data_IF_262207080004
#
_entry.id   IF_262207080004
#
_cell.length_a   1.000
_cell.length_b   1.000
_cell.length_c   1.000
_cell.angle_alpha   90.00
_cell.angle_beta   90.00
_cell.angle_gamma   90.00
#
_symmetry.space_group_name_H-M   'P 1'
#
loop_
_entity.id
_entity.type
_entity.pdbx_description
1 polymer ?
#
# COMPACT_ATOMS: atom_id res chain seq x y z
N UNK A 1 -31.91 42.35 -0.03
CA UNK A 1 -32.31 41.31 -0.76
C UNK A 1 -31.44 40.42 -0.87
N UNK A 2 -29.65 40.89 -1.21
CA UNK A 2 -29.01 40.20 -1.98
C UNK A 2 -28.73 38.61 -0.97
N UNK A 3 -29.07 38.59 -0.13
CA UNK A 3 -27.96 38.13 1.07
C UNK A 3 -29.04 36.75 1.41
N UNK A 4 -30.43 36.24 1.30
CA UNK A 4 -30.50 34.97 0.97
C UNK A 4 -30.54 33.83 0.21
N UNK A 5 -29.61 34.65 -0.78
CA UNK A 5 -29.40 33.68 -1.87
C UNK A 5 -27.63 33.00 -1.72
N UNK A 6 -27.00 33.70 -1.05
CA UNK A 6 -26.13 33.18 -0.69
C UNK A 6 -25.88 32.41 0.60
N UNK A 7 -27.31 32.71 1.76
CA UNK A 7 -27.36 31.43 2.81
C UNK A 7 -27.70 30.16 1.94
N UNK A 8 -28.82 30.24 1.18
CA UNK A 8 -29.27 29.19 0.52
C UNK A 8 -28.01 28.17 -0.48
N UNK A 9 -26.99 28.80 -0.58
CA UNK A 9 -25.81 28.23 -1.78
C UNK A 9 -25.09 27.38 -0.69
N UNK A 10 -24.79 27.87 0.50
CA UNK A 10 -23.94 27.36 1.88
C UNK A 10 -24.81 25.85 2.42
N UNK A 11 -26.35 26.83 2.73
CA UNK A 11 -27.24 25.21 2.90
C UNK A 11 -27.10 24.14 1.99
N UNK A 12 -27.54 24.22 0.80
CA UNK A 12 -27.40 23.29 -0.17
C UNK A 12 -26.17 22.43 -0.72
N UNK A 13 -24.74 23.32 -0.42
CA UNK A 13 -23.40 22.66 -0.11
C UNK A 13 -23.33 21.69 0.91
N UNK A 14 -23.97 21.89 1.98
CA UNK A 14 -23.70 21.50 3.29
C UNK A 14 -24.70 20.10 3.18
N UNK A 15 -25.79 20.53 2.66
CA UNK A 15 -26.66 18.83 1.92
C UNK A 15 -26.13 17.79 1.36
N UNK A 16 -25.41 18.43 -0.04
CA UNK A 16 -24.66 17.85 -1.06
C UNK A 16 -23.41 17.17 -0.80
N UNK A 17 -22.63 17.43 0.47
CA UNK A 17 -21.51 16.87 0.58
C UNK A 17 -21.91 15.79 1.76
N UNK A 18 -23.09 15.51 1.82
CA UNK A 18 -23.82 14.41 2.67
C UNK A 18 -23.30 14.56 4.13
N UNK A 19 -23.32 15.52 4.79
CA UNK A 19 -23.76 15.56 6.06
C UNK A 19 -24.08 14.92 6.74
N UNK A 20 -24.50 13.35 6.26
CA UNK A 20 -25.51 12.55 7.12
C UNK A 20 -25.94 13.08 8.49
N UNK A 21 -27.23 13.33 8.78
CA UNK A 21 -27.32 13.56 9.95
C UNK A 21 -27.35 11.94 10.43
N UNK A 22 -26.05 11.81 11.34
CA UNK A 22 -25.91 10.75 12.42
C UNK A 22 -26.80 10.82 13.48
N UNK A 23 -27.72 9.78 13.19
CA UNK A 23 -28.66 9.50 14.13
C UNK A 23 -28.05 9.47 15.68
N UNK A 24 -28.17 10.04 16.32
CA UNK A 24 -27.47 10.60 17.58
C UNK A 24 -27.53 8.82 18.45
N UNK A 25 -28.29 7.59 18.36
CA UNK A 25 -27.60 6.59 18.65
C UNK A 25 -26.52 6.30 18.04
N UNK A 26 -25.71 6.42 16.71
CA UNK A 26 -24.66 5.76 16.17
C UNK A 26 -23.20 6.63 16.36
N UNK A 27 -23.97 7.55 17.61
CA UNK A 27 -22.93 8.83 18.20
C UNK A 27 -22.24 7.69 19.27
N UNK A 28 -22.95 6.86 19.82
CA UNK A 28 -22.56 6.08 21.41
C UNK A 28 -21.72 4.79 20.80
N UNK A 29 -22.28 4.21 19.27
CA UNK A 29 -21.13 2.90 19.56
C UNK A 29 -19.44 2.81 19.79
N UNK A 30 -19.41 2.18 20.81
CA UNK A 30 -17.67 2.20 20.72
C UNK A 30 -16.95 2.51 19.40
N UNK A 31 -16.26 2.92 19.06
CA UNK A 31 -15.48 3.36 17.53
C UNK A 31 -14.41 1.92 17.72
N UNK A 32 -14.56 1.38 16.55
CA UNK A 32 -13.74 -0.31 16.82
C UNK A 32 -12.67 0.42 16.51
N UNK A 33 -11.36 0.00 16.77
CA UNK A 33 -10.39 0.68 15.88
C UNK A 33 -9.70 0.12 15.00
N UNK A 34 -9.95 -1.39 15.25
CA UNK A 34 -10.05 -2.30 14.03
C UNK A 34 -10.09 -1.77 13.03
N UNK A 35 -11.52 -1.40 12.83
CA UNK A 35 -12.14 -1.29 11.67
C UNK A 35 -11.59 0.04 11.15
N UNK A 36 -11.32 1.10 11.43
CA UNK A 36 -10.62 2.09 11.19
C UNK A 36 -9.17 2.25 11.08
N UNK A 37 -8.62 1.03 11.60
CA UNK A 37 -7.14 1.15 11.09
C UNK A 37 -7.15 0.23 10.01
N UNK A 38 -8.00 -1.16 9.85
CA UNK A 38 -7.83 -1.90 8.58
C UNK A 38 -8.26 -1.04 7.33
N UNK A 39 -9.34 0.19 7.21
CA UNK A 39 -9.75 0.70 6.26
C UNK A 39 -8.84 1.52 5.68
N UNK A 40 -7.33 2.03 6.77
CA UNK A 40 -6.49 3.29 6.34
C UNK A 40 -5.41 2.25 5.06
N UNK A 41 -5.31 0.78 5.22
CA UNK A 41 -4.55 -0.26 4.82
C UNK A 41 -5.11 -0.74 3.52
N UNK A 42 -5.94 -0.27 3.23
CA UNK A 42 -6.79 -0.97 1.89
C UNK A 42 -6.05 -0.51 0.58
N UNK A 43 -5.52 0.79 0.36
CA UNK A 43 -4.95 1.33 -1.04
C UNK A 43 -3.52 0.52 -0.75
N UNK A 44 -2.74 0.11 0.13
CA UNK A 44 -1.35 -0.46 0.40
C UNK A 44 -1.48 -2.22 0.09
N UNK A 45 -2.93 -2.69 0.24
CA UNK A 45 -3.24 -4.56 -0.20
C UNK A 45 -3.27 -4.52 -1.91
N UNK A 46 -4.17 -3.34 -1.83
CA UNK A 46 -4.25 -3.37 -3.88
C UNK A 46 -3.52 -2.62 -4.53
N UNK A 47 -2.30 -1.87 -4.29
CA UNK A 47 -0.88 -2.20 -4.40
C UNK A 47 -0.28 -3.09 -4.62
N UNK A 48 -0.11 -4.17 -3.56
CA UNK A 48 0.25 -5.67 -3.72
C UNK A 48 -0.15 -6.18 -4.50
N UNK A 49 -1.11 -6.00 -4.91
CA UNK A 49 -1.88 -7.00 -6.19
C UNK A 49 -1.29 -6.65 -7.34
N UNK A 50 -0.85 -5.31 -7.76
CA UNK A 50 -0.08 -4.58 -9.02
C UNK A 50 0.99 -5.50 -8.85
N UNK A 51 2.08 -4.65 -7.59
CA UNK A 51 3.23 -5.14 -7.40
C UNK A 51 3.57 -6.54 -7.76
N UNK A 52 2.92 -7.44 -7.17
CA UNK A 52 3.10 -9.16 -6.99
C UNK A 52 2.51 -9.08 -8.35
N UNK A 53 1.71 -8.91 -9.28
CA UNK A 53 1.55 -8.98 -10.46
C UNK A 53 2.60 -8.42 -11.99
N UNK A 54 3.16 -7.24 -11.05
CA UNK A 54 4.51 -7.07 -12.01
C UNK A 54 5.98 -7.59 -11.53
N UNK A 55 6.08 -8.61 -10.19
CA UNK A 55 6.71 -9.25 -9.71
C UNK A 55 6.95 -10.43 -10.38
N UNK A 56 5.97 -10.79 -10.93
CA UNK A 56 5.43 -12.13 -11.82
C UNK A 56 5.70 -12.06 -13.26
N UNK A 57 5.20 -11.12 -13.43
CA UNK A 57 5.75 -10.69 -14.59
C UNK A 57 7.16 -10.32 -15.21
N UNK A 58 7.92 -10.03 -13.92
CA UNK A 58 9.31 -10.01 -13.93
C UNK A 58 9.70 -11.75 -14.26
N UNK A 59 9.22 -12.44 -12.89
CA UNK A 59 9.59 -13.40 -12.96
C UNK A 59 9.75 -14.55 -14.31
N UNK A 60 8.17 -14.56 -14.83
CA UNK A 60 8.01 -15.09 -16.73
C UNK A 60 8.89 -14.62 -17.36
N UNK A 61 9.54 -13.39 -17.44
CA UNK A 61 10.68 -12.58 -18.40
C UNK A 61 11.91 -12.69 -18.01
N UNK A 62 12.18 -13.75 -16.72
CA UNK A 62 13.47 -13.52 -16.22
C UNK A 62 14.54 -14.85 -17.30
N UNK A 63 14.15 -15.72 -17.35
CA UNK A 63 14.79 -16.73 -18.23
C UNK A 63 15.39 -16.21 -19.56
N UNK A 64 14.65 -15.40 -20.52
CA UNK A 64 14.76 -14.77 -21.41
C UNK A 64 15.81 -13.81 -21.48
N UNK A 65 15.76 -12.58 -20.32
CA UNK A 65 16.47 -11.60 -20.33
C UNK A 65 18.30 -12.04 -19.21
N UNK A 66 17.76 -12.95 -18.51
CA UNK A 66 19.37 -13.47 -17.98
C UNK A 66 19.54 -14.87 -18.17
N UNK A 67 19.37 -15.75 -19.10
CA UNK A 67 19.83 -16.73 -19.22
C UNK A 67 19.70 -18.04 -18.16
N UNK A 68 19.16 -17.42 -16.88
CA UNK A 68 19.40 -18.46 -15.92
C UNK A 68 18.13 -18.45 -14.71
N UNK A 69 17.49 -19.84 -15.03
CA UNK A 69 16.26 -19.98 -13.98
C UNK A 69 16.18 -19.81 -12.73
N UNK A 70 17.11 -19.46 -12.24
CA UNK A 70 18.06 -18.78 -10.39
C UNK A 70 17.32 -17.82 -10.92
N UNK A 71 17.30 -16.85 -11.37
CA UNK A 71 17.22 -15.18 -11.31
C UNK A 71 15.15 -15.51 -11.76
N UNK A 72 14.55 -16.21 -12.15
CA UNK A 72 13.04 -16.04 -11.52
C UNK A 72 12.53 -16.14 -9.98
N UNK A 73 13.46 -16.74 -9.47
CA UNK A 73 13.44 -17.06 -8.33
C UNK A 73 13.54 -15.68 -7.17
N UNK A 74 14.66 -15.06 -7.43
CA UNK A 74 14.96 -13.53 -6.79
C UNK A 74 13.50 -12.50 -6.86
N UNK A 75 12.84 -12.68 -8.17
CA UNK A 75 11.59 -11.59 -8.10
C UNK A 75 10.39 -12.68 -8.05
N UNK A 76 10.13 -13.86 -8.41
CA UNK A 76 9.10 -15.02 -7.87
C UNK A 76 8.87 -15.04 -6.78
N UNK A 77 9.76 -15.31 -6.06
CA UNK A 77 8.84 -15.51 -4.45
C UNK A 77 8.80 -13.97 -4.09
N UNK A 78 9.10 -12.86 -3.80
CA UNK A 78 9.10 -11.76 -3.46
C UNK A 78 7.15 -11.63 -3.87
N UNK A 79 6.94 -11.88 -5.31
CA UNK A 79 5.52 -11.83 -5.92
C UNK A 79 4.50 -12.76 -5.03
N UNK A 80 5.14 -13.99 -4.72
CA UNK A 80 4.22 -15.08 -4.51
C UNK A 80 4.25 -14.12 -2.72
N UNK A 81 4.86 -14.20 -2.13
CA UNK A 81 4.92 -13.55 -0.94
C UNK A 81 3.84 -12.15 -0.91
N UNK A 82 3.79 -11.37 -1.45
CA UNK A 82 3.16 -9.92 -1.97
C UNK A 82 1.48 -10.42 -2.39
N UNK A 83 1.34 -11.40 -2.81
CA UNK A 83 -0.32 -12.10 -3.54
C UNK A 83 -0.48 -12.68 -2.22
N UNK A 84 0.04 -13.59 -1.11
CA UNK A 84 -0.33 -14.35 -0.43
C UNK A 84 -0.66 -13.20 0.73
N UNK A 85 0.34 -11.99 0.66
CA UNK A 85 0.02 -10.86 1.90
C UNK A 85 -1.57 -9.93 1.55
N UNK A 86 -1.39 -9.96 0.26
CA UNK A 86 -2.59 -9.47 -0.09
C UNK A 86 -4.11 -10.41 -0.02
N UNK A 87 -4.16 -11.02 -0.60
CA UNK A 87 -5.04 -12.03 -0.09
C UNK A 87 -5.29 -12.62 1.14
N UNK A 88 -4.48 -13.03 1.85
CA UNK A 88 -4.43 -12.69 4.13
C UNK A 88 -4.70 -11.53 4.19
N UNK A 89 -4.26 -10.66 3.40
CA UNK A 89 -4.55 -8.75 4.52
C UNK A 89 -6.36 -8.66 3.82
N UNK A 90 -7.28 -9.47 2.66
CA UNK A 90 -8.21 -9.60 3.22
C UNK A 90 -9.10 -9.54 4.25
N UNK A 91 -8.17 -10.03 5.34
CA UNK A 91 -9.14 -10.31 6.15
C UNK A 91 -8.77 -9.10 7.42
N UNK A 92 -9.67 -8.52 8.21
CA UNK A 92 -9.44 -7.30 9.03
C UNK A 92 -8.59 -7.97 10.51
N UNK A 93 -8.08 -8.93 10.56
CA UNK A 93 -7.36 -9.09 11.78
C UNK A 93 -5.85 -9.63 11.77
N UNK A 94 -5.48 -9.88 10.18
CA UNK A 94 -4.69 -10.19 9.56
C UNK A 94 -3.84 -9.12 8.81
N UNK A 95 -4.61 -8.08 8.11
CA UNK A 95 -4.30 -7.06 7.50
C UNK A 95 -2.94 -5.99 7.73
N UNK A 96 -2.84 -5.81 9.10
CA UNK A 96 -1.20 -5.17 9.59
C UNK A 96 0.01 -6.40 9.33
N UNK A 97 -0.12 -7.36 10.01
CA UNK A 97 0.75 -8.31 10.08
C UNK A 97 1.05 -8.46 8.18
N UNK A 98 0.08 -8.83 7.22
CA UNK A 98 0.53 -8.82 5.63
C UNK A 98 0.87 -7.64 5.58
N UNK A 99 0.59 -6.06 5.75
CA UNK A 99 1.21 -5.26 4.85
C UNK A 99 2.37 -5.27 4.99
N UNK A 100 2.58 -5.31 6.77
CA UNK A 100 4.18 -5.17 7.09
C UNK A 100 5.17 -6.07 6.01
N UNK A 101 4.73 -7.30 5.99
CA UNK A 101 5.38 -8.57 5.38
C UNK A 101 5.66 -8.08 3.97
N UNK A 102 4.41 -7.35 3.19
CA UNK A 102 4.25 -7.21 1.84
C UNK A 102 5.78 -6.04 1.75
N UNK A 103 5.64 -5.08 2.61
CA UNK A 103 6.52 -4.00 2.74
C UNK A 103 8.00 -4.30 2.71
N UNK A 104 7.66 -5.36 3.83
CA UNK A 104 9.34 -5.67 4.40
C UNK A 104 9.95 -7.21 2.72
N UNK A 105 8.88 -7.34 2.20
CA UNK A 105 9.22 -8.07 0.69
C UNK A 105 9.77 -7.55 -0.45
N UNK A 106 8.63 -6.41 -0.11
CA UNK A 106 9.53 -5.20 -1.35
C UNK A 106 10.85 -4.19 -1.05
N UNK A 107 11.00 -3.84 0.20
CA UNK A 107 12.14 -3.80 0.77
C UNK A 107 13.37 -4.20 0.82
N UNK A 108 13.06 -5.89 0.63
CA UNK A 108 14.15 -6.70 0.38
C UNK A 108 14.81 -6.68 -1.24
N UNK A 109 13.68 -6.77 -2.02
CA UNK A 109 13.83 -6.94 -3.52
C UNK A 109 14.33 -5.65 -3.33
N UNK A 110 13.74 -4.33 -3.45
CA UNK A 110 14.31 -3.25 -3.63
C UNK A 110 16.35 -2.81 -2.91
N UNK A 111 16.43 -3.56 -2.27
CA UNK A 111 17.97 -3.85 -1.62
C UNK A 111 18.88 -4.67 -2.35
N UNK A 112 18.62 -5.93 -2.62
CA UNK A 112 18.84 -6.69 -3.78
C UNK A 112 18.87 -6.17 -4.84
N UNK A 113 18.26 -5.65 -5.26
CA UNK A 113 18.82 -4.72 -6.71
C UNK A 113 19.19 -3.62 -6.56
N UNK A 114 19.70 -2.74 -5.88
CA UNK A 114 20.40 -1.39 -5.52
C UNK A 114 21.55 -1.44 -6.35
N UNK A 115 22.49 -2.59 -6.27
CA UNK A 115 23.40 -2.73 -7.04
C UNK A 115 23.52 -2.80 -8.77
N UNK A 116 21.75 -2.48 -9.47
CA UNK A 116 21.74 -2.43 -10.63
C UNK A 116 22.28 -1.46 -11.25
N UNK A 117 22.20 -0.03 -10.32
CA UNK A 117 22.34 1.08 -10.01
C UNK A 117 24.07 1.36 -10.89
N UNK A 118 25.01 0.29 -10.18
CA UNK A 118 26.29 0.74 -10.57
C UNK A 118 26.37 -0.34 -12.08
N UNK A 119 25.49 -0.92 -12.52
CA UNK A 119 24.92 -1.52 -13.64
C UNK A 119 24.32 -0.74 -15.13
N UNK A 120 24.38 0.52 -14.91
CA UNK A 120 23.42 1.35 -16.06
C UNK A 120 24.27 1.79 -17.31
N UNK A 121 25.77 1.18 -16.88
CA UNK A 121 26.76 1.47 -18.27
C UNK A 121 26.67 0.68 -18.76
N UNK A 122 26.43 -0.68 -18.32
CA UNK A 122 26.35 -2.37 -19.32
C UNK A 122 25.01 -2.65 -20.50
N UNK A 123 24.07 -1.57 -19.94
CA UNK A 123 22.80 -1.35 -20.85
C UNK A 123 23.06 -1.74 -22.33
N UNK A 124 24.32 -1.20 -22.64
CA UNK A 124 24.98 -1.56 -24.30
C UNK A 124 26.32 -2.66 -24.27
N UNK A 125 25.88 -3.72 -23.69
CA UNK A 125 26.80 -4.73 -23.70
C UNK A 125 25.42 -6.30 -23.96
N UNK A 126 26.31 -6.66 -24.21
CA UNK A 126 25.94 -8.33 -23.72
C UNK A 126 25.14 -8.87 -22.88
N UNK A 127 25.30 -7.79 -21.65
CA UNK A 127 25.00 -7.89 -20.15
C UNK A 127 23.31 -7.30 -20.49
N UNK A 128 22.91 -6.50 -21.20
CA UNK A 128 21.88 -5.64 -21.52
C UNK A 128 20.64 -6.49 -20.69
N UNK A 129 20.24 -7.68 -20.96
CA UNK A 129 18.55 -8.17 -20.36
C UNK A 129 19.16 -8.08 -18.92
N UNK A 130 19.71 -8.77 -18.35
CA UNK A 130 20.44 -8.61 -16.87
C UNK A 130 19.52 -7.61 -15.95
N UNK A 131 21.15 -6.36 -16.42
CA UNK A 131 20.82 -5.19 -15.56
C UNK A 131 19.13 -4.06 -15.95
N UNK A 132 18.51 -4.69 -17.18
CA UNK A 132 17.23 -4.13 -17.43
C UNK A 132 16.49 -4.67 -16.39
N UNK A 133 16.41 -5.96 -16.44
CA UNK A 133 15.59 -6.93 -15.39
C UNK A 133 15.52 -6.30 -13.70
N UNK A 134 16.78 -6.07 -13.25
CA UNK A 134 17.49 -5.81 -12.07
C UNK A 134 16.94 -4.08 -11.54
N UNK A 135 17.01 -2.99 -12.73
CA UNK A 135 16.37 -1.86 -12.31
C UNK A 135 14.65 -2.26 -12.52
N UNK A 136 14.40 -2.67 -13.21
CA UNK A 136 13.06 -3.01 -13.31
C UNK A 136 12.32 -3.61 -12.08
N UNK A 137 12.85 -4.48 -11.67
CA UNK A 137 12.69 -4.91 -9.91
C UNK A 137 12.70 -3.71 -9.06
N UNK A 138 13.99 -3.00 -9.19
CA UNK A 138 14.10 -1.71 -8.67
C UNK A 138 13.01 -0.40 -8.08
N UNK A 139 12.75 -0.55 -9.70
CA UNK A 139 11.75 0.80 -10.44
C UNK A 139 9.93 0.09 -9.16
N UNK A 140 9.58 -1.19 -9.50
CA UNK A 140 9.17 -1.70 -9.55
C UNK A 140 8.62 -1.34 -7.21
N UNK A 141 9.73 -1.94 -7.04
CA UNK A 141 9.70 -2.11 -5.22
C UNK A 141 9.41 -0.60 -4.95
N UNK A 142 10.37 0.62 -5.80
CA UNK A 142 10.28 1.66 -4.83
C UNK A 142 8.96 2.51 -5.32
N UNK A 143 8.49 2.29 -6.74
CA UNK A 143 7.08 2.87 -6.93
C UNK A 143 6.03 2.29 -5.75
N UNK A 144 6.06 0.76 -5.21
CA UNK A 144 5.43 0.59 -4.26
C UNK A 144 5.48 0.92 -2.99
N UNK A 145 7.05 0.90 -2.34
CA UNK A 145 7.25 1.39 -0.94
C UNK A 145 6.69 3.10 -1.08
N UNK A 146 7.08 3.90 -2.19
CA UNK A 146 5.98 5.29 -2.44
C UNK A 146 4.75 5.42 -1.99
N UNK A 147 4.12 4.78 -2.71
CA UNK A 147 2.55 4.80 -2.41
C UNK A 147 1.99 4.08 -1.02
N UNK A 148 3.15 3.02 -0.23
CA UNK A 148 3.05 2.30 0.74
C UNK A 148 2.82 3.78 2.26
N UNK A 149 4.24 4.52 1.74
CA UNK A 149 4.25 5.45 2.41
C UNK A 149 3.68 6.28 3.14
N UNK A 150 2.73 6.99 2.30
CA UNK A 150 1.08 7.83 2.59
C UNK A 150 0.19 7.02 3.71
N UNK A 151 -0.12 5.73 3.25
CA UNK A 151 -0.89 4.94 3.79
C UNK A 151 -0.57 4.62 4.96
N UNK A 152 0.35 3.99 5.39
CA UNK A 152 1.45 3.85 6.64
C UNK A 152 0.99 5.45 7.70
N UNK A 153 1.16 6.47 6.58
CA UNK A 153 1.39 7.39 7.81
C UNK A 153 -0.02 7.68 8.28
N UNK A 154 -1.38 7.29 7.28
CA UNK A 154 -2.76 7.69 7.80
C UNK A 154 -2.74 6.56 8.89
N UNK A 155 -2.40 5.16 8.89
CA UNK A 155 -2.76 4.31 9.46
C UNK A 155 -2.26 4.69 11.44
N UNK A 156 -0.98 5.32 11.32
CA UNK A 156 -0.31 5.80 12.66
C UNK A 156 -1.53 6.67 13.15
N UNK A 157 -1.72 7.78 12.27
CA UNK A 157 -2.99 8.58 12.86
C UNK A 157 -3.94 8.26 13.03
N UNK A 158 -4.50 7.56 12.69
CA UNK A 158 -5.43 6.53 13.02
C UNK A 158 -5.57 6.32 14.04
N UNK A 159 -4.63 5.36 14.21
CA UNK A 159 -4.41 4.07 15.82
C UNK A 159 -4.15 5.65 17.04
N UNK A 160 -3.29 6.36 16.98
CA UNK A 160 -3.23 7.71 17.74
C UNK A 160 -4.66 8.18 18.22
N UNK A 161 -5.47 8.29 17.31
CA UNK A 161 -6.95 8.77 17.52
C UNK A 161 -7.58 8.00 18.33
N UNK A 162 -7.45 6.94 17.98
CA UNK A 162 -8.22 5.54 18.40
C UNK A 162 -7.49 5.02 19.80
N UNK A 163 -6.10 5.43 20.05
CA UNK A 163 -6.01 5.19 21.61
C UNK A 163 -5.94 6.52 22.44
N UNK A 164 -6.01 7.40 21.75
CA UNK A 164 -6.19 8.91 22.95
C UNK A 164 -7.82 8.37 23.21
N UNK A 165 -8.67 8.17 22.29
CA UNK A 165 -9.72 7.73 23.11
C UNK A 165 -10.51 6.84 23.83
N UNK A 166 -9.84 5.87 23.86
CA UNK A 166 -9.85 5.00 24.15
C UNK A 166 -9.35 5.12 25.99
N UNK A 167 -8.27 5.58 25.83
CA UNK A 167 -7.52 6.31 27.35
C UNK A 167 -8.78 6.98 28.13
N UNK A 168 -9.74 8.23 27.23
CA UNK A 168 -10.27 8.67 27.45
C UNK A 168 -11.67 7.85 28.47
N UNK A 169 -11.77 6.85 27.66
CA UNK A 169 -13.04 5.90 28.14
C UNK A 169 -12.51 4.90 29.20
N UNK A 170 -11.22 4.73 29.55
CA UNK A 170 -10.65 4.09 30.63
C UNK A 170 -10.58 4.86 31.99
N UNK A 171 -10.44 6.15 31.90
CA UNK A 171 -10.72 7.39 33.22
C UNK A 171 -12.27 7.47 33.56
N UNK A 172 -13.21 7.02 32.86
CA UNK A 172 -14.64 7.42 33.24
C UNK A 172 -15.23 5.94 34.21
#
# INVERSE_FOLDING_TARGET
MADRHRLERIRRRGTAAGLDHGDPEHEARRPDPVALEGAALLPIARASWIAAACFGLLASLAPSCTGSNGAALLTGVPAAAMAAAAWIGGRPGCRRVCMVAATAAAGFVALGTVGALGGIGQLGSERAGAAAFQLAGLVVASLYLIVAWPSWQRFHRASRAARARLALFEEL
#
